data_IF_336595528964
#
_entry.id   IF_336595528964
#
_cell.length_a   1.000
_cell.length_b   1.000
_cell.length_c   1.000
_cell.angle_alpha   90.00
_cell.angle_beta   90.00
_cell.angle_gamma   90.00
#
_symmetry.space_group_name_H-M   'P 1'
#
loop_
_entity.id
_entity.type
_entity.pdbx_description
1 polymer ?
#
# COMPACT_ATOMS: atom_id res chain seq x y z
N UNK A 1 -8.63 9.37 29.13
CA UNK A 1 -7.93 9.61 28.13
C UNK A 1 -7.81 8.75 27.37
N UNK A 2 -8.07 8.94 25.82
CA UNK A 2 -8.76 7.58 24.90
C UNK A 2 -7.24 7.61 24.80
N UNK A 3 -6.89 6.01 24.70
CA UNK A 3 -5.53 5.53 23.45
C UNK A 3 -5.78 5.83 22.35
N UNK A 4 -5.78 6.45 21.74
CA UNK A 4 -5.11 6.47 20.20
C UNK A 4 -4.17 6.47 20.09
N UNK A 5 -4.58 4.53 19.02
CA UNK A 5 -3.45 3.46 19.07
C UNK A 5 -3.57 1.91 18.36
N UNK A 6 -4.97 1.68 18.31
CA UNK A 6 -5.02 0.02 18.20
C UNK A 6 -6.00 0.89 16.15
N UNK A 7 -6.46 1.58 16.50
CA UNK A 7 -7.65 1.86 14.70
C UNK A 7 -7.46 2.63 14.30
N UNK A 8 -7.40 2.95 13.29
CA UNK A 8 -7.22 4.08 12.04
C UNK A 8 -8.41 4.65 11.99
N UNK A 9 -8.83 5.70 11.86
CA UNK A 9 -9.91 6.01 11.65
C UNK A 9 -10.89 5.18 10.75
N UNK A 10 -11.94 4.07 10.79
CA UNK A 10 -12.08 3.33 9.89
C UNK A 10 -13.45 4.30 9.68
N UNK A 11 -13.39 5.02 8.27
CA UNK A 11 -14.20 5.83 7.70
C UNK A 11 -15.27 4.70 6.45
N UNK A 12 -16.35 3.46 6.65
CA UNK A 12 -16.64 2.69 5.87
C UNK A 12 -17.01 3.91 4.80
N UNK A 13 -16.06 4.78 3.90
CA UNK A 13 -16.53 4.67 2.27
C UNK A 13 -17.08 3.89 1.29
N UNK A 14 -18.10 3.05 0.94
CA UNK A 14 -18.49 2.78 -0.47
C UNK A 14 -17.59 2.99 -1.18
N UNK A 15 -16.46 2.54 -1.80
CA UNK A 15 -16.28 2.94 -3.02
C UNK A 15 -17.45 3.60 -3.99
N UNK A 16 -17.38 4.86 -4.47
CA UNK A 16 -18.26 5.47 -5.62
C UNK A 16 -17.48 4.65 -6.57
N UNK A 17 -18.49 3.91 -7.61
CA UNK A 17 -18.50 3.42 -8.67
C UNK A 17 -17.89 4.51 -9.98
N UNK A 18 -18.20 5.88 -9.73
CA UNK A 18 -18.38 7.19 -10.39
C UNK A 18 -16.67 7.62 -10.35
N UNK A 19 -16.14 7.37 -9.35
CA UNK A 19 -14.50 7.97 -8.99
C UNK A 19 -13.83 7.37 -9.07
N UNK A 20 -13.16 8.65 -9.78
CA UNK A 20 -11.29 7.87 -10.01
C UNK A 20 -10.97 7.96 -9.11
N UNK A 21 -9.93 6.95 -8.30
CA UNK A 21 -9.69 7.28 -6.97
C UNK A 21 -8.41 7.57 -7.10
N UNK A 22 -7.49 7.30 -8.28
CA UNK A 22 -6.43 7.56 -8.63
C UNK A 22 -6.40 9.28 -8.69
N UNK A 23 -6.97 9.62 -9.70
CA UNK A 23 -7.06 11.36 -9.89
C UNK A 23 -7.49 11.73 -8.37
N UNK A 24 -8.55 11.41 -7.45
CA UNK A 24 -9.02 11.71 -6.41
C UNK A 24 -7.72 11.69 -5.40
N UNK A 25 -6.85 10.84 -5.28
CA UNK A 25 -6.07 10.97 -4.35
C UNK A 25 -4.50 11.86 -4.85
N UNK A 26 -4.47 12.10 -6.15
CA UNK A 26 -3.64 13.04 -6.19
C UNK A 26 -4.21 14.69 -6.24
N UNK A 27 -5.63 14.68 -6.60
CA UNK A 27 -6.29 16.00 -5.84
C UNK A 27 -5.73 16.39 -4.38
N UNK A 28 -5.97 15.27 -3.54
CA UNK A 28 -5.87 15.79 -2.20
C UNK A 28 -4.55 15.71 -1.83
N UNK A 29 -3.53 14.76 -2.68
CA UNK A 29 -2.45 15.05 -2.40
C UNK A 29 -1.57 16.30 -2.41
N UNK A 30 -2.08 17.04 -3.95
CA UNK A 30 -1.63 18.30 -4.14
C UNK A 30 -2.44 19.67 -2.90
N UNK A 31 -3.48 19.22 -2.46
CA UNK A 31 -4.36 20.44 -1.36
C UNK A 31 -3.48 19.96 -0.32
N UNK A 32 -2.90 18.64 0.02
CA UNK A 32 -2.16 18.62 1.44
C UNK A 32 -0.63 19.35 1.09
N UNK A 33 -0.16 19.13 0.22
CA UNK A 33 0.99 19.76 -0.41
C UNK A 33 1.42 21.50 -0.70
N UNK A 34 0.19 22.57 -0.79
CA UNK A 34 0.06 23.42 -1.38
C UNK A 34 -1.07 24.29 -0.33
N UNK A 35 -1.55 23.50 0.25
CA UNK A 35 -2.86 23.98 0.77
C UNK A 35 -3.02 24.10 2.36
N UNK A 36 -1.77 22.80 3.05
CA UNK A 36 -1.95 22.65 4.06
C UNK A 36 -3.01 21.20 4.51
N UNK A 37 -2.63 20.73 5.33
CA UNK A 37 -3.70 19.83 6.22
C UNK A 37 -4.42 20.14 7.30
N UNK A 38 -4.55 21.77 7.66
CA UNK A 38 -5.40 22.03 7.99
C UNK A 38 -6.79 22.56 7.92
N UNK A 39 -7.09 22.82 6.53
CA UNK A 39 -8.28 22.66 5.98
C UNK A 39 -8.82 21.55 5.30
N UNK A 40 -7.84 20.81 5.01
CA UNK A 40 -8.37 19.48 4.72
C UNK A 40 -9.22 18.72 5.89
N UNK A 41 -9.03 19.07 7.09
CA UNK A 41 -9.25 17.79 8.08
C UNK A 41 -10.54 19.19 8.22
N UNK A 42 -10.85 20.16 8.27
CA UNK A 42 -11.94 21.52 8.58
C UNK A 42 -13.27 20.39 7.48
N UNK A 43 -12.71 19.61 6.25
CA UNK A 43 -13.29 19.36 5.07
C UNK A 43 -13.82 17.75 5.65
N UNK A 44 -12.82 17.39 6.46
CA UNK A 44 -13.30 15.92 6.81
C UNK A 44 -14.36 15.62 8.37
N UNK A 45 -14.22 16.98 9.20
CA UNK A 45 -15.42 16.91 9.94
C UNK A 45 -16.48 17.75 9.94
N UNK A 46 -16.32 18.25 9.31
CA UNK A 46 -17.94 18.76 8.59
C UNK A 46 -18.71 17.99 8.52
N UNK A 47 -20.05 17.98 8.56
CA UNK A 47 -21.17 17.06 9.14
C UNK A 47 -21.83 17.17 7.84
N UNK A 48 -21.87 17.93 7.13
CA UNK A 48 -22.53 17.93 5.24
C UNK A 48 -20.76 17.77 4.56
N UNK A 49 -20.56 16.91 3.60
CA UNK A 49 -19.21 17.17 3.09
C UNK A 49 -19.93 17.27 1.05
N UNK A 50 -19.37 17.74 1.00
CA UNK A 50 -19.43 18.05 -0.87
C UNK A 50 -19.18 19.58 -1.42
N UNK A 51 -19.46 19.88 -2.47
CA UNK A 51 -18.34 20.75 -3.34
C UNK A 51 -18.69 22.23 -2.71
N UNK A 52 -19.92 22.42 -2.06
CA UNK A 52 -20.04 23.70 -1.16
C UNK A 52 -19.25 24.15 -0.09
N UNK A 53 -18.77 22.66 0.49
CA UNK A 53 -17.96 22.50 1.73
C UNK A 53 -16.70 23.31 1.08
N UNK A 54 -15.82 22.59 0.16
CA UNK A 54 -14.85 22.47 0.02
C UNK A 54 -14.38 24.08 -0.52
N UNK A 55 -15.77 24.72 -1.55
CA UNK A 55 -15.88 25.82 -1.49
C UNK A 55 -15.60 27.01 -0.31
N UNK A 56 -16.15 26.61 0.59
CA UNK A 56 -16.45 27.33 1.87
C UNK A 56 -14.89 27.29 2.33
N UNK A 57 -14.57 26.39 2.33
CA UNK A 57 -13.39 26.28 3.47
C UNK A 57 -12.18 26.57 2.80
N UNK A 58 -12.08 26.57 1.27
CA UNK A 58 -10.66 26.77 0.73
C UNK A 58 -11.12 28.73 0.55
N UNK A 59 -12.31 29.00 0.23
CA UNK A 59 -12.80 30.26 0.16
C UNK A 59 -12.64 30.66 -1.34
N UNK A 60 -12.89 29.70 -2.11
CA UNK A 60 -12.38 29.71 -3.59
C UNK A 60 -13.74 28.82 -4.27
N UNK A 61 -14.32 29.13 -5.77
CA UNK A 61 -15.05 28.52 -6.35
C UNK A 61 -14.78 27.35 -6.64
N UNK A 62 -15.23 26.06 -7.09
CA UNK A 62 -14.60 24.74 -7.12
C UNK A 62 -13.71 24.94 -8.87
N UNK A 63 -14.36 25.55 -9.64
CA UNK A 63 -13.68 25.82 -10.88
C UNK A 63 -12.20 26.59 -10.99
N UNK A 64 -12.28 27.48 -9.73
CA UNK A 64 -10.77 27.89 -9.60
C UNK A 64 -9.54 27.39 -9.10
N UNK A 65 -10.26 26.68 -8.47
CA UNK A 65 -9.65 24.83 -7.15
C UNK A 65 -9.23 24.30 -8.42
N UNK A 66 -9.88 23.57 -9.64
CA UNK A 66 -9.52 22.80 -10.56
C UNK A 66 -8.50 23.00 -11.34
N UNK A 67 -9.20 24.59 -11.81
CA UNK A 67 -7.80 25.50 -12.20
C UNK A 67 -6.39 25.50 -12.18
N UNK A 68 -6.71 25.64 -10.91
CA UNK A 68 -5.35 25.59 -9.80
C UNK A 68 -4.48 24.16 -10.24
N UNK A 69 -5.50 23.61 -9.59
CA UNK A 69 -4.74 21.90 -9.48
C UNK A 69 -4.26 21.75 -10.79
N UNK A 70 -4.42 21.81 -12.01
CA UNK A 70 -4.27 21.43 -13.42
C UNK A 70 -3.10 22.04 -13.30
N UNK A 71 -2.80 23.37 -13.27
CA UNK A 71 -1.90 23.85 -13.44
C UNK A 71 -0.64 24.13 -12.56
N UNK A 72 -1.08 23.52 -10.99
CA UNK A 72 0.34 23.54 -10.31
C UNK A 72 0.49 21.99 -10.11
N UNK A 73 -0.09 20.92 -10.08
CA UNK A 73 -0.01 19.73 -9.77
C UNK A 73 1.37 18.95 -10.96
N UNK A 74 2.21 18.46 -10.25
CA UNK A 74 2.78 17.32 -10.59
C UNK A 74 1.60 16.56 -11.40
N UNK A 75 2.69 16.01 -12.85
CA UNK A 75 2.23 14.91 -13.49
C UNK A 75 1.92 13.65 -12.56
N UNK A 76 2.68 13.57 -11.25
CA UNK A 76 2.99 12.45 -10.53
C UNK A 76 4.10 12.94 -9.63
N UNK A 77 3.15 12.53 -8.11
CA UNK A 77 3.74 12.87 -6.87
C UNK A 77 5.20 11.73 -7.16
N UNK A 78 6.19 11.59 -6.40
CA UNK A 78 7.15 10.98 -5.94
C UNK A 78 6.14 10.18 -4.46
N UNK A 79 6.81 8.98 -4.64
CA UNK A 79 6.53 8.25 -3.26
C UNK A 79 6.92 8.88 -1.82
N UNK A 80 5.44 9.39 -1.26
CA UNK A 80 5.64 10.82 -0.22
C UNK A 80 6.86 10.20 1.07
N UNK A 81 6.88 8.56 0.71
CA UNK A 81 8.12 8.32 1.73
C UNK A 81 8.78 7.49 1.22
N UNK A 82 10.13 7.05 1.44
CA UNK A 82 10.89 5.88 1.18
C UNK A 82 11.65 5.73 2.70
N UNK A 83 10.61 5.72 3.70
CA UNK A 83 11.40 4.94 4.94
C UNK A 83 11.70 3.43 4.20
N UNK A 84 13.23 3.03 4.74
CA UNK A 84 13.55 1.83 4.35
C UNK A 84 12.45 0.85 4.98
N UNK A 85 11.53 -0.02 4.53
CA UNK A 85 10.94 -1.27 5.51
C UNK A 85 11.90 -1.99 5.60
N UNK A 86 11.61 -2.57 6.83
CA UNK A 86 12.29 -3.48 7.36
C UNK A 86 12.42 -4.81 6.56
N UNK A 87 13.70 -5.13 5.88
CA UNK A 87 13.84 -6.56 5.17
C UNK A 87 13.30 -7.61 6.00
N UNK A 88 12.83 -8.36 4.96
CA UNK A 88 12.91 -9.36 5.03
C UNK A 88 13.89 -10.67 5.42
N UNK A 89 14.17 -11.11 6.33
CA UNK A 89 15.17 -11.91 7.27
C UNK A 89 15.11 -13.48 6.07
N UNK A 90 16.24 -13.92 5.54
CA UNK A 90 16.59 -14.52 4.93
C UNK A 90 16.52 -15.66 5.93
N UNK A 91 15.42 -17.06 5.46
CA UNK A 91 15.29 -18.21 6.44
C UNK A 91 15.29 -19.38 5.56
N UNK A 92 16.25 -19.53 4.44
CA UNK A 92 16.27 -20.74 3.85
C UNK A 92 16.98 -19.82 2.28
N UNK A 93 17.46 -20.85 1.54
CA UNK A 93 18.08 -20.51 0.10
C UNK A 93 17.69 -19.45 -0.56
N UNK A 94 16.43 -19.76 -0.95
CA UNK A 94 15.51 -18.73 -1.93
C UNK A 94 14.67 -18.64 -0.96
N UNK A 95 14.34 -18.62 0.51
CA UNK A 95 12.85 -18.65 1.13
C UNK A 95 13.58 -16.83 2.37
N UNK A 96 12.57 -16.05 2.18
CA UNK A 96 12.50 -15.20 3.04
C UNK A 96 11.49 -14.95 4.56
N UNK A 97 11.60 -14.32 5.27
CA UNK A 97 10.38 -14.59 6.53
C UNK A 97 10.23 -13.05 7.71
N UNK A 98 9.35 -12.91 8.29
CA UNK A 98 9.38 -11.71 9.10
C UNK A 98 8.14 -12.06 9.81
N UNK A 99 8.41 -11.72 11.29
CA UNK A 99 7.17 -11.23 11.82
C UNK A 99 6.53 -9.97 12.38
N UNK A 100 5.28 -10.00 11.93
CA UNK A 100 4.47 -8.69 11.92
C UNK A 100 3.74 -8.58 13.09
N UNK A 101 4.08 -7.34 13.60
CA UNK A 101 3.23 -7.03 14.43
C UNK A 101 2.47 -4.94 14.07
N UNK A 102 1.36 -5.47 14.15
CA UNK A 102 0.26 -4.13 13.70
C UNK A 102 0.13 -3.11 14.57
N UNK A 103 0.90 -2.21 14.82
CA UNK A 103 1.09 -1.11 15.72
C UNK A 103 0.93 0.22 15.18
N UNK A 104 0.37 1.11 15.30
CA UNK A 104 0.22 2.11 14.48
C UNK A 104 1.14 3.04 14.99
N UNK A 105 1.55 2.77 16.57
CA UNK A 105 2.91 3.58 16.67
C UNK A 105 3.82 3.26 15.91
N UNK A 106 4.58 1.96 15.09
CA UNK A 106 5.43 1.73 14.31
C UNK A 106 5.58 2.35 13.00
N UNK A 107 6.66 2.98 12.67
CA UNK A 107 7.16 3.75 11.21
C UNK A 107 6.81 3.21 9.88
N UNK A 108 7.05 1.91 9.79
CA UNK A 108 6.70 0.60 8.86
C UNK A 108 5.28 0.44 8.65
N UNK A 109 3.93 0.89 9.72
CA UNK A 109 2.82 0.65 9.86
C UNK A 109 2.24 1.76 9.02
N UNK A 110 1.02 1.26 8.50
CA UNK A 110 0.00 2.55 7.81
C UNK A 110 -1.66 1.88 8.00
N UNK A 111 -2.34 3.20 8.32
CA UNK A 111 -3.78 3.09 8.33
C UNK A 111 -4.14 3.21 6.77
N UNK A 112 -5.25 2.15 6.54
CA UNK A 112 -6.03 2.20 5.70
C UNK A 112 -7.45 1.87 5.71
N UNK A 113 -8.37 2.55 4.41
CA UNK A 113 -9.73 1.65 5.17
C UNK A 113 -10.16 0.54 5.61
N UNK A 114 -9.52 -0.43 4.93
CA UNK A 114 -9.32 -1.99 5.07
C UNK A 114 -8.50 -2.40 6.45
N UNK A 115 -7.90 -2.21 6.76
CA UNK A 115 -7.24 -2.03 8.33
C UNK A 115 -6.02 -1.46 8.39
N UNK A 116 -4.79 -2.16 8.93
CA UNK A 116 -3.68 -1.89 9.24
C UNK A 116 -2.48 -2.42 8.40
N UNK A 117 -1.81 -1.95 7.50
CA UNK A 117 -0.62 -2.59 6.77
C UNK A 117 0.28 -2.26 7.24
N UNK A 118 1.93 -3.23 6.82
CA UNK A 118 2.93 -3.82 7.68
C UNK A 118 3.88 -3.74 6.39
N UNK A 119 4.77 -3.00 6.25
CA UNK A 119 5.46 -3.13 4.98
C UNK A 119 6.90 -3.53 5.04
N UNK A 120 7.64 -4.13 4.24
CA UNK A 120 8.71 -4.71 3.97
C UNK A 120 9.22 -4.95 3.36
N UNK A 121 10.76 -4.78 2.91
CA UNK A 121 11.94 -5.34 2.27
C UNK A 121 12.03 -6.44 1.34
N UNK A 122 12.14 -6.92 -0.08
CA UNK A 122 12.94 -8.06 -0.02
C UNK A 122 13.43 -7.55 -1.18
N UNK A 123 14.62 -8.32 -1.50
CA UNK A 123 15.75 -8.44 -2.26
C UNK A 123 15.38 -9.43 -3.05
N UNK A 124 15.75 -9.64 -4.82
CA UNK A 124 15.02 -10.96 -5.43
C UNK A 124 16.68 -10.83 -6.12
N UNK A 125 17.39 -12.15 -5.67
CA UNK A 125 19.01 -12.21 -6.61
C UNK A 125 18.36 -12.66 -7.96
N UNK A 126 17.07 -13.31 -8.40
CA UNK A 126 16.85 -13.68 -10.02
C UNK A 126 15.75 -13.08 -10.58
N UNK A 127 15.19 -13.36 -11.86
CA UNK A 127 13.65 -13.37 -12.15
C UNK A 127 13.42 -14.71 -11.93
N UNK A 128 12.14 -14.95 -11.20
CA UNK A 128 11.56 -16.04 -11.40
C UNK A 128 10.29 -16.04 -10.92
N UNK A 129 9.65 -17.30 -11.31
CA UNK A 129 8.05 -17.26 -10.14
C UNK A 129 8.74 -16.85 -8.65
N UNK A 130 7.79 -16.34 -7.98
CA UNK A 130 8.25 -16.36 -6.79
C UNK A 130 6.55 -16.51 -5.78
N UNK A 131 6.47 -17.37 -4.81
CA UNK A 131 5.15 -17.37 -4.21
C UNK A 131 5.17 -16.25 -3.07
N UNK A 132 4.30 -16.12 -2.33
CA UNK A 132 3.45 -15.60 -1.15
C UNK A 132 3.21 -15.74 -0.40
N UNK A 133 2.83 -15.99 0.99
CA UNK A 133 1.81 -15.78 2.05
C UNK A 133 1.77 -14.93 3.02
N UNK A 134 0.61 -14.91 3.65
CA UNK A 134 0.85 -14.56 5.26
C UNK A 134 -0.37 -15.07 5.56
N UNK A 135 -0.12 -15.19 7.19
CA UNK A 135 -0.81 -16.27 8.09
C UNK A 135 -1.74 -15.02 8.57
N UNK A 136 -1.63 -13.49 7.67
CA UNK A 136 -2.83 -12.35 8.47
C UNK A 136 -4.02 -12.74 8.05
N UNK A 137 -4.32 -13.11 7.38
CA UNK A 137 -5.82 -13.31 6.36
C UNK A 137 -6.61 -12.41 4.98
N UNK A 138 -5.55 -10.98 5.32
CA UNK A 138 -5.70 -9.65 4.66
C UNK A 138 -4.93 -9.72 3.47
N UNK A 139 -4.46 -9.05 2.75
CA UNK A 139 -4.03 -9.15 1.66
C UNK A 139 -2.45 -8.46 1.66
N UNK A 140 -1.75 -8.75 0.21
CA UNK A 140 -0.58 -8.94 0.39
C UNK A 140 -0.16 -8.56 -1.02
N UNK A 141 0.96 -7.50 -1.13
CA UNK A 141 1.16 -6.77 -2.12
C UNK A 141 2.59 -6.76 -2.89
N UNK A 142 3.39 -7.00 -3.84
CA UNK A 142 4.45 -7.10 -4.21
C UNK A 142 4.67 -5.57 -4.82
N UNK A 143 5.53 -4.42 -4.45
CA UNK A 143 5.54 -3.61 -5.70
C UNK A 143 7.46 -3.47 -6.08
N UNK A 144 7.49 -3.19 -6.83
CA UNK A 144 9.12 -2.97 -7.90
C UNK A 144 9.69 -1.73 -7.16
N UNK A 145 10.47 -1.49 -6.16
CA UNK A 145 10.92 -0.08 -5.63
C UNK A 145 11.28 0.35 -7.32
N UNK A 146 10.99 1.81 -7.76
CA UNK A 146 11.72 2.33 -8.86
C UNK A 146 13.12 3.10 -8.71
N UNK A 147 13.97 1.64 -9.00
CA UNK A 147 15.08 2.36 -9.21
C UNK A 147 16.25 1.26 -9.74
N UNK A 148 15.97 -0.18 -9.95
CA UNK A 148 16.50 -1.18 -10.24
C UNK A 148 16.13 -2.15 -10.83
N UNK A 149 15.38 -1.93 -12.17
CA UNK A 149 15.17 -2.93 -13.13
C UNK A 149 16.41 -3.56 -13.78
N UNK A 150 17.46 -4.59 -12.96
CA UNK A 150 18.39 -5.34 -13.90
C UNK A 150 17.93 -6.32 -14.84
N UNK A 151 17.01 -6.95 -14.94
CA UNK A 151 16.07 -7.49 -16.02
C UNK A 151 15.05 -8.17 -15.86
N UNK A 152 13.51 -8.13 -16.34
CA UNK A 152 12.92 -8.14 -16.26
C UNK A 152 12.33 -8.88 -17.54
N UNK A 153 11.78 -10.22 -16.92
CA UNK A 153 10.99 -11.51 -17.93
C UNK A 153 9.97 -10.80 -18.71
N UNK A 154 9.40 -11.09 -19.98
CA UNK A 154 8.43 -10.08 -20.65
C UNK A 154 7.03 -10.10 -20.24
N UNK A 155 6.92 -11.21 -19.56
CA UNK A 155 5.57 -11.12 -18.72
C UNK A 155 5.62 -10.61 -16.75
N UNK A 156 6.91 -10.27 -16.63
CA UNK A 156 7.00 -9.48 -15.25
C UNK A 156 6.11 -8.29 -15.18
N UNK A 157 5.37 -8.44 -14.05
CA UNK A 157 4.54 -7.34 -13.59
C UNK A 157 5.11 -6.33 -12.44
N UNK A 158 5.33 -4.77 -12.78
CA UNK A 158 5.64 -3.66 -12.17
C UNK A 158 5.18 -3.48 -11.45
N UNK A 159 3.93 -4.31 -10.59
CA UNK A 159 3.30 -4.12 -9.71
C UNK A 159 2.61 -5.17 -9.73
N UNK A 160 2.20 -5.71 -8.02
CA UNK A 160 1.10 -6.08 -7.61
C UNK A 160 0.53 -7.05 -8.07
N UNK A 161 0.68 -8.80 -6.96
CA UNK A 161 -0.01 -9.53 -6.36
C UNK A 161 -0.97 -9.07 -5.59
N UNK A 162 -2.49 -9.58 -5.62
CA UNK A 162 -3.53 -9.42 -4.33
C UNK A 162 -3.43 -10.81 -3.87
N UNK A 163 -3.72 -11.06 -2.74
CA UNK A 163 -4.23 -11.65 -2.26
C UNK A 163 -5.21 -11.30 -1.30
N UNK A 164 -6.06 -12.35 -1.08
CA UNK A 164 -6.99 -12.73 -0.12
C UNK A 164 -7.46 -14.04 0.57
N UNK A 165 -7.49 -14.06 1.88
CA UNK A 165 -7.60 -14.74 2.37
C UNK A 165 -6.86 -15.93 2.62
N UNK A 166 -5.29 -15.90 3.28
CA UNK A 166 -4.75 -16.66 3.54
C UNK A 166 -4.15 -17.72 3.07
N UNK A 167 -4.19 -17.52 1.18
CA UNK A 167 -3.89 -18.66 0.52
C UNK A 167 -2.37 -18.09 -0.04
N UNK A 168 -1.98 -19.00 -0.89
CA UNK A 168 -0.24 -18.38 -1.34
C UNK A 168 -0.63 -18.00 -2.80
N UNK A 169 -0.23 -17.06 -3.42
CA UNK A 169 0.25 -16.85 -4.28
C UNK A 169 1.24 -16.82 -5.35
N UNK A 170 1.51 -17.11 -6.54
CA UNK A 170 2.84 -17.35 -7.31
C UNK A 170 2.61 -16.14 -8.87
N UNK A 171 3.51 -15.48 -8.75
CA UNK A 171 3.90 -14.68 -9.99
C UNK A 171 4.82 -14.56 -10.10
N UNK A 172 5.38 -14.07 -11.66
CA UNK A 172 6.47 -14.33 -12.34
C UNK A 172 7.62 -12.64 -11.88
N UNK A 173 8.26 -12.53 -10.74
CA UNK A 173 8.92 -11.46 -10.91
C UNK A 173 10.41 -11.14 -11.47
N UNK A 174 10.79 -9.85 -11.67
CA UNK A 174 11.92 -9.49 -12.01
C UNK A 174 13.18 -9.79 -11.21
N UNK A 175 14.66 -9.35 -11.31
CA UNK A 175 15.28 -9.49 -9.97
C UNK A 175 15.01 -7.90 -9.16
N UNK A 176 15.62 -7.87 -8.46
CA UNK A 176 15.31 -6.04 -7.70
C UNK A 176 14.99 -5.81 -5.96
N UNK A 177 14.79 -4.99 -5.61
CA UNK A 177 14.28 -4.91 -4.60
C UNK A 177 12.56 -4.28 -4.43
N UNK A 178 12.20 -5.47 -3.83
CA UNK A 178 10.16 -5.09 -4.12
C UNK A 178 10.20 -4.81 -2.67
N UNK A 179 9.04 -3.62 -2.51
CA UNK A 179 8.32 -3.30 -0.99
C UNK A 179 7.24 -4.57 -0.86
N UNK A 180 7.04 -5.06 0.34
CA UNK A 180 5.79 -5.83 0.51
C UNK A 180 4.83 -5.58 1.60
N UNK A 181 3.83 -4.97 0.72
CA UNK A 181 2.52 -4.27 1.63
C UNK A 181 1.77 -5.72 1.93
N UNK A 182 1.62 -5.97 3.70
CA UNK A 182 0.87 -6.90 4.10
C UNK A 182 -0.35 -6.22 5.02
N UNK A 183 -1.62 -6.57 4.35
CA UNK A 183 -2.74 -5.91 5.19
C UNK A 183 -3.48 -7.07 6.47
N UNK A 184 -3.15 -6.38 7.43
CA UNK A 184 -4.64 -7.03 8.52
C UNK A 184 -5.36 -6.41 8.79
N UNK A 185 -6.93 -7.46 8.53
CA UNK A 185 -7.88 -6.89 8.57
C UNK A 185 -8.22 -6.47 10.34
N UNK A 186 -9.17 -5.55 10.76
CA UNK A 186 -9.73 -5.34 12.14
C UNK A 186 -9.28 -6.80 12.82
N UNK A 187 -8.69 -6.32 13.95
CA UNK A 187 -8.74 -7.12 15.26
C UNK A 187 -7.50 -8.37 14.72
N UNK A 188 -6.81 -8.22 13.94
CA UNK A 188 -5.52 -9.04 13.71
C UNK A 188 -3.93 -7.98 14.01
N UNK A 189 -3.59 -8.24 15.84
CA UNK A 189 -2.38 -7.92 15.95
C UNK A 189 -0.96 -8.16 15.81
N UNK A 190 -0.89 -9.28 15.18
CA UNK A 190 0.11 -9.81 14.68
C UNK A 190 0.50 -11.00 13.11
N UNK A 191 1.26 -11.35 12.65
CA UNK A 191 1.19 -12.48 11.54
C UNK A 191 2.85 -12.79 11.41
N UNK A 192 2.36 -13.57 10.55
CA UNK A 192 3.96 -14.01 9.81
C UNK A 192 3.68 -13.38 7.65
N UNK A 193 4.46 -12.85 6.88
CA UNK A 193 4.76 -13.09 5.79
C UNK A 193 6.13 -13.54 5.55
N UNK A 194 6.14 -14.53 3.89
CA UNK A 194 6.71 -15.64 3.75
C UNK A 194 6.90 -15.23 2.61
N UNK A 195 7.85 -15.15 1.84
CA UNK A 195 8.36 -14.47 0.52
C UNK A 195 9.09 -16.10 -0.43
N UNK A 196 9.03 -17.01 -1.05
CA UNK A 196 9.94 -17.46 -1.56
C UNK A 196 10.09 -17.98 -3.08
N UNK A 197 11.22 -18.68 -3.80
CA UNK A 197 11.22 -18.61 -5.07
C UNK A 197 10.14 -20.38 -5.20
N UNK A 198 9.61 -19.89 -6.48
CA UNK A 198 8.38 -21.07 -6.91
C UNK A 198 9.28 -21.45 -8.23
N UNK A 199 8.76 -22.86 -8.57
CA UNK A 199 9.66 -23.63 -9.42
C UNK A 199 8.48 -23.33 -10.81
N UNK A 200 7.52 -22.56 -10.63
CA UNK A 200 6.94 -22.28 -12.08
C UNK A 200 5.24 -21.47 -11.41
N UNK A 201 4.31 -21.37 -11.90
CA UNK A 201 3.28 -21.21 -11.82
C UNK A 201 2.13 -21.38 -10.44
N UNK A 202 2.70 -22.85 -10.75
CA UNK A 202 1.23 -23.41 -9.71
C UNK A 202 1.92 -22.98 -8.11
N UNK A 203 0.85 -22.18 -7.24
CA UNK A 203 1.40 -22.18 -5.85
C UNK A 203 1.71 -23.46 -5.00
N UNK A 204 2.88 -23.70 -4.48
CA UNK A 204 3.36 -24.62 -3.52
C UNK A 204 3.50 -24.37 -2.15
N UNK A 205 3.45 -24.64 -1.02
CA UNK A 205 4.47 -24.55 -0.19
C UNK A 205 5.74 -24.93 -0.36
N UNK A 206 6.53 -24.21 0.87
CA UNK A 206 8.01 -24.12 1.13
C UNK A 206 8.18 -25.92 1.42
N UNK A 207 8.86 -26.12 0.50
CA UNK A 207 9.60 -27.92 0.27
C UNK A 207 8.45 -28.69 -0.70
N UNK A 208 7.92 -28.06 -1.42
CA UNK A 208 7.32 -28.75 -2.62
C UNK A 208 6.29 -29.70 -2.50
N UNK A 209 5.59 -30.04 -1.69
CA UNK A 209 4.19 -30.71 -1.55
C UNK A 209 3.21 -30.00 -2.05
N UNK A 210 2.29 -30.55 -3.03
CA UNK A 210 0.69 -29.59 -3.13
C UNK A 210 0.37 -30.71 -1.79
#
# INVERSE_FOLDING_TARGET
MTQLGFYAPHYPTERAADVDYASAGHFVRWLLEWEGAERLVEIFLAEAAGIEQLEDVYQSGYADIEAKFYSESSWSYPRAYRHPAPVLTQVGETQWASELSFDCGQEDIRGTSEGLVALREVTLPAPGFYSLWSSTGGRITATLEIGEIVEAPEQATSSGVQLLGGGISTVPLAAGTYEISVLAPPGIESGVVVVWANQGPVPLPPGGQP
#
